data_IF_930219130605
#
_entry.id   IF_930219130605
#
_cell.length_a   1.000
_cell.length_b   1.000
_cell.length_c   1.000
_cell.angle_alpha   90.00
_cell.angle_beta   90.00
_cell.angle_gamma   90.00
#
_symmetry.space_group_name_H-M   'P 1'
#
loop_
_entity.id
_entity.type
_entity.pdbx_description
1 polymer ?
#
# COMPACT_ATOMS: atom_id res chain seq x y z
N UNK A 1 -9.01 -52.59 -49.42
CA UNK A 1 -8.28 -51.39 -49.35
C UNK A 1 -8.91 -49.96 -49.52
N UNK A 2 -9.96 -50.25 -49.32
CA UNK A 2 -11.22 -48.76 -49.66
C UNK A 2 -11.60 -48.02 -47.94
N UNK A 3 -11.35 -49.07 -46.81
CA UNK A 3 -11.89 -48.13 -45.63
C UNK A 3 -10.40 -47.79 -45.04
N UNK A 4 -9.51 -47.49 -45.42
CA UNK A 4 -8.33 -46.40 -45.19
C UNK A 4 -8.22 -45.50 -45.64
N UNK A 5 -8.47 -45.40 -46.65
CA UNK A 5 -8.25 -44.41 -47.89
C UNK A 5 -9.84 -43.16 -47.13
N UNK A 6 -10.90 -43.94 -46.81
CA UNK A 6 -12.35 -42.91 -46.35
C UNK A 6 -11.84 -42.64 -45.24
N UNK A 7 -11.25 -43.45 -44.28
CA UNK A 7 -11.20 -43.06 -43.06
C UNK A 7 -10.12 -42.01 -43.07
N UNK A 8 -9.12 -41.85 -43.92
CA UNK A 8 -8.14 -40.61 -44.07
C UNK A 8 -9.22 -39.43 -44.60
N UNK A 9 -9.56 -39.28 -45.50
CA UNK A 9 -10.22 -38.55 -45.93
C UNK A 9 -11.37 -37.81 -45.31
N UNK A 10 -12.23 -38.34 -44.25
CA UNK A 10 -13.08 -38.55 -43.10
C UNK A 10 -12.21 -37.71 -41.92
N UNK A 11 -11.05 -38.22 -41.35
CA UNK A 11 -10.45 -37.40 -40.82
C UNK A 11 -9.90 -36.32 -41.21
N UNK A 12 -9.42 -36.01 -42.35
CA UNK A 12 -8.79 -34.84 -42.81
C UNK A 12 -10.23 -33.84 -43.08
N UNK A 13 -11.41 -34.13 -43.71
CA UNK A 13 -12.44 -32.88 -43.76
C UNK A 13 -12.56 -32.59 -42.36
N UNK A 14 -13.09 -33.84 -41.52
CA UNK A 14 -12.53 -33.10 -39.74
C UNK A 14 -12.31 -32.35 -39.20
N UNK A 15 -11.17 -31.91 -39.59
CA UNK A 15 -9.61 -31.17 -39.15
C UNK A 15 -9.86 -30.15 -39.91
N UNK A 16 -10.07 -29.89 -41.17
CA UNK A 16 -10.45 -28.78 -41.87
C UNK A 16 -11.14 -28.08 -41.52
N UNK A 17 -13.01 -28.54 -41.26
CA UNK A 17 -13.65 -27.91 -40.81
C UNK A 17 -13.77 -27.65 -39.05
N UNK A 18 -12.82 -28.26 -38.33
CA UNK A 18 -13.06 -27.48 -37.24
C UNK A 18 -11.64 -26.52 -36.92
N UNK A 19 -10.99 -26.36 -38.08
CA UNK A 19 -10.21 -25.65 -38.12
C UNK A 19 -10.75 -24.26 -38.61
N UNK A 20 -11.43 -24.69 -39.68
CA UNK A 20 -11.88 -23.29 -39.96
C UNK A 20 -13.38 -22.68 -38.97
N UNK A 21 -13.59 -23.83 -38.25
CA UNK A 21 -14.63 -23.03 -37.54
C UNK A 21 -13.80 -22.32 -36.14
N UNK A 22 -12.48 -22.78 -35.41
CA UNK A 22 -11.87 -22.15 -34.98
C UNK A 22 -11.41 -20.40 -35.22
N UNK A 23 -11.16 -20.84 -36.27
CA UNK A 23 -10.98 -19.37 -37.24
C UNK A 23 -12.05 -18.37 -37.12
N UNK A 24 -13.37 -18.78 -37.37
CA UNK A 24 -14.38 -17.96 -37.04
C UNK A 24 -14.49 -17.71 -35.85
N UNK A 25 -14.51 -18.73 -35.04
CA UNK A 25 -14.25 -18.44 -33.55
C UNK A 25 -13.93 -17.26 -32.76
N UNK A 26 -12.51 -16.99 -32.89
CA UNK A 26 -11.36 -16.39 -32.93
C UNK A 26 -11.86 -14.70 -34.02
N UNK A 27 -12.58 -14.91 -34.86
CA UNK A 27 -12.88 -13.71 -35.93
C UNK A 27 -13.89 -12.87 -34.87
N UNK A 28 -14.47 -14.33 -34.21
CA UNK A 28 -15.95 -13.07 -33.53
C UNK A 28 -15.93 -12.68 -32.59
N UNK A 29 -14.58 -13.36 -32.08
CA UNK A 29 -14.26 -12.70 -30.54
C UNK A 29 -13.95 -11.34 -31.05
N UNK A 30 -12.70 -11.38 -31.61
CA UNK A 30 -11.83 -10.11 -32.04
C UNK A 30 -12.81 -8.61 -32.87
N UNK A 31 -13.86 -9.25 -33.59
CA UNK A 31 -15.09 -8.29 -34.02
C UNK A 31 -15.33 -7.37 -33.64
N UNK A 32 -15.53 -7.56 -31.88
CA UNK A 32 -16.42 -6.80 -31.44
C UNK A 32 -15.17 -5.48 -31.09
N UNK A 33 -14.11 -5.12 -30.57
CA UNK A 33 -12.58 -4.91 -30.38
C UNK A 33 -12.25 -3.63 -31.66
N UNK A 34 -12.12 -4.72 -32.73
CA UNK A 34 -12.17 -3.63 -34.13
C UNK A 34 -13.39 -2.39 -33.94
N UNK A 35 -14.43 -2.93 -33.92
CA UNK A 35 -15.64 -1.93 -33.85
C UNK A 35 -15.82 -1.16 -32.58
N UNK A 36 -15.15 -1.36 -31.39
CA UNK A 36 -15.07 -0.80 -30.33
C UNK A 36 -16.56 -0.81 -29.69
N UNK A 37 -17.60 -1.65 -30.40
CA UNK A 37 -18.81 -1.88 -29.52
C UNK A 37 -19.30 -2.20 -28.30
N UNK A 38 -19.96 -1.36 -27.44
CA UNK A 38 -20.66 -1.98 -26.67
C UNK A 38 -19.55 -2.09 -25.17
N UNK A 39 -19.51 -2.68 -24.19
CA UNK A 39 -18.39 -2.56 -23.60
C UNK A 39 -16.92 -2.78 -23.33
N UNK A 40 -16.84 -2.81 -24.64
CA UNK A 40 -15.11 -3.18 -25.50
C UNK A 40 -14.67 -1.27 -25.99
N UNK A 41 -16.25 -0.51 -25.65
CA UNK A 41 -15.45 0.66 -25.38
C UNK A 41 -14.82 1.36 -24.63
N UNK A 42 -14.94 0.77 -23.46
CA UNK A 42 -13.97 0.93 -21.82
C UNK A 42 -12.40 0.98 -22.35
N UNK A 43 -11.94 1.97 -21.92
CA UNK A 43 -10.54 1.68 -22.12
C UNK A 43 -9.59 1.40 -20.97
N UNK A 44 -9.22 0.18 -21.36
CA UNK A 44 -8.13 -0.88 -20.05
C UNK A 44 -7.36 -0.33 -19.41
N UNK A 45 -7.01 -0.13 -20.55
CA UNK A 45 -5.09 0.84 -20.01
C UNK A 45 -5.68 2.03 -19.43
N UNK A 46 -4.71 2.43 -18.35
CA UNK A 46 -4.60 3.89 -17.42
C UNK A 46 -3.01 4.01 -18.12
N UNK A 47 -3.47 5.26 -18.80
CA UNK A 47 -2.14 6.34 -19.39
C UNK A 47 -1.76 7.25 -18.33
N UNK A 48 -0.77 6.74 -17.18
CA UNK A 48 0.07 7.34 -16.26
C UNK A 48 0.98 7.68 -17.12
N UNK A 49 1.76 8.95 -16.18
CA UNK A 49 0.83 9.88 -15.45
C UNK A 49 0.03 10.77 -16.43
N UNK A 50 -0.94 10.61 -17.03
CA UNK A 50 -1.99 11.83 -18.01
C UNK A 50 -3.00 11.92 -16.96
N UNK A 51 -3.00 13.07 -16.75
CA UNK A 51 -4.06 13.48 -15.56
C UNK A 51 -5.86 13.51 -16.30
N UNK A 52 -6.00 13.22 -17.46
CA UNK A 52 -7.28 12.61 -17.63
C UNK A 52 -7.63 11.75 -17.65
N UNK A 53 -6.75 10.54 -17.64
CA UNK A 53 -6.81 9.16 -18.33
C UNK A 53 -6.54 7.93 -17.20
N UNK A 54 -5.50 8.71 -16.26
CA UNK A 54 -5.00 8.08 -14.92
C UNK A 54 -6.27 8.43 -13.53
N UNK A 55 -5.94 7.36 -13.12
CA UNK A 55 -6.78 7.10 -11.53
C UNK A 55 -5.95 7.70 -10.76
N UNK A 56 -7.20 8.81 -9.89
CA UNK A 56 -6.22 9.97 -9.12
C UNK A 56 -6.03 9.46 -7.56
N UNK A 57 -5.45 9.78 -6.56
CA UNK A 57 -5.53 8.97 -5.26
C UNK A 57 -6.68 8.75 -4.48
N UNK A 58 -7.71 9.92 -5.53
CA UNK A 58 -9.21 9.91 -4.47
C UNK A 58 -9.77 8.48 -5.13
N UNK A 59 -9.40 7.94 -6.18
CA UNK A 59 -10.47 7.30 -7.23
C UNK A 59 -10.15 5.60 -6.48
N UNK A 60 -8.95 5.50 -6.15
CA UNK A 60 -8.61 4.23 -4.75
C UNK A 60 -9.22 3.81 -4.34
N UNK A 61 -9.05 2.44 -4.33
CA UNK A 61 -10.04 2.01 -2.98
C UNK A 61 -9.93 2.29 -1.35
N UNK A 62 -10.35 2.32 -0.53
CA UNK A 62 -10.32 2.42 0.88
C UNK A 62 -8.99 1.88 1.19
N UNK A 63 -9.03 0.68 0.98
CA UNK A 63 -7.70 -0.44 1.34
C UNK A 63 -6.98 -0.46 0.27
N UNK A 64 -6.53 0.15 -0.32
CA UNK A 64 -5.22 0.49 -1.66
C UNK A 64 -3.76 0.65 -0.34
N UNK A 65 -3.44 -0.01 -0.44
CA UNK A 65 -1.75 -0.44 0.09
C UNK A 65 -0.56 0.96 -0.30
N UNK A 66 -1.36 2.14 -0.16
CA UNK A 66 0.20 3.52 -0.42
C UNK A 66 1.24 3.89 0.47
N UNK A 67 1.49 4.76 0.56
CA UNK A 67 2.38 5.01 1.48
C UNK A 67 2.01 4.73 2.60
N UNK A 68 3.28 4.62 3.48
CA UNK A 68 2.65 4.30 5.31
C UNK A 68 2.82 6.10 5.68
N UNK A 69 1.53 6.10 6.25
CA UNK A 69 1.65 7.79 7.50
C UNK A 69 1.42 6.86 8.94
N UNK A 70 2.39 7.70 9.64
CA UNK A 70 2.33 7.52 11.15
C UNK A 70 1.83 8.92 11.94
N UNK A 71 0.81 8.90 12.67
CA UNK A 71 -0.06 9.35 13.33
C UNK A 71 0.86 9.42 14.57
N UNK A 72 2.02 10.25 14.98
CA UNK A 72 3.03 10.05 16.16
C UNK A 72 2.79 10.28 17.32
N UNK A 73 1.32 11.20 17.66
CA UNK A 73 0.73 11.53 19.11
C UNK A 73 -0.44 10.40 19.49
N UNK A 74 -0.89 9.23 18.67
CA UNK A 74 -1.01 8.07 18.94
C UNK A 74 -0.54 6.79 18.92
N UNK A 75 1.35 7.05 18.73
CA UNK A 75 2.37 6.13 18.64
C UNK A 75 2.26 6.16 20.48
N UNK A 76 2.84 4.64 20.86
CA UNK A 76 3.11 4.20 21.92
C UNK A 76 4.72 3.90 22.27
N UNK A 77 4.97 3.88 21.22
CA UNK A 77 6.71 3.36 20.86
C UNK A 77 7.12 1.92 21.04
N UNK A 78 5.46 1.06 20.67
CA UNK A 78 5.89 -0.27 21.80
C UNK A 78 6.36 -0.97 20.50
N UNK A 79 7.40 -0.54 19.54
CA UNK A 79 8.00 -0.99 18.46
C UNK A 79 8.02 -2.51 17.62
N UNK A 80 6.11 -2.89 18.10
CA UNK A 80 5.73 -4.25 17.00
C UNK A 80 5.59 -4.09 16.18
N UNK A 81 5.78 -2.98 15.42
CA UNK A 81 5.32 -2.66 13.49
C UNK A 81 7.48 -2.87 13.02
N UNK A 82 8.11 -2.40 13.97
CA UNK A 82 9.82 -2.64 13.86
C UNK A 82 9.89 -3.91 13.94
N UNK A 83 9.55 -4.83 14.64
CA UNK A 83 9.85 -6.36 15.18
C UNK A 83 8.93 -7.19 14.11
N UNK A 84 7.82 -7.02 13.47
CA UNK A 84 7.05 -7.44 12.73
C UNK A 84 7.63 -7.35 11.09
N UNK A 85 8.37 -6.33 10.67
CA UNK A 85 8.81 -5.60 9.46
C UNK A 85 9.83 -6.93 8.78
N UNK A 86 9.41 -7.51 7.64
CA UNK A 86 10.31 -8.68 7.09
C UNK A 86 11.58 -7.51 6.66
N UNK A 87 11.66 -6.50 6.10
CA UNK A 87 12.58 -6.08 5.76
C UNK A 87 13.21 -4.72 6.46
N UNK A 88 12.38 -5.15 7.73
CA UNK A 88 13.60 -4.29 8.21
C UNK A 88 13.28 -2.86 8.19
N UNK A 89 11.90 -2.49 7.58
CA UNK A 89 12.41 -0.73 6.88
C UNK A 89 11.98 0.06 8.46
N UNK A 90 11.85 -0.04 9.24
CA UNK A 90 11.08 0.89 10.16
C UNK A 90 12.25 0.71 11.59
N UNK A 91 12.56 2.33 11.97
CA UNK A 91 13.78 2.27 12.96
C UNK A 91 12.84 3.11 14.04
N UNK A 92 12.83 3.48 14.93
CA UNK A 92 12.16 3.57 16.46
C UNK A 92 13.51 3.85 17.36
N UNK A 93 13.70 5.02 17.62
CA UNK A 93 14.13 5.39 19.19
C UNK A 93 13.10 5.81 19.94
N UNK A 94 13.36 5.97 21.27
CA UNK A 94 12.91 5.86 21.79
C UNK A 94 13.51 6.57 23.35
N UNK A 95 13.11 7.84 23.75
CA UNK A 95 13.71 8.68 24.90
C UNK A 95 12.77 8.58 26.20
N UNK A 96 13.34 8.15 27.59
CA UNK A 96 12.47 8.11 28.67
C UNK A 96 11.89 9.72 28.77
N UNK A 97 10.71 9.23 28.58
CA UNK A 97 10.11 11.10 29.03
C UNK A 97 10.22 11.14 30.56
N UNK A 98 9.56 12.42 30.46
CA UNK A 98 9.70 13.06 31.77
C UNK A 98 8.61 12.52 32.67
N UNK A 99 8.05 11.39 32.44
CA UNK A 99 7.41 10.27 33.14
C UNK A 99 7.69 8.84 32.97
N UNK A 100 8.09 7.95 33.75
CA UNK A 100 8.17 6.70 33.41
C UNK A 100 7.12 5.69 32.89
N UNK A 101 6.06 6.53 32.61
CA UNK A 101 4.81 6.08 31.98
C UNK A 101 4.46 6.98 30.56
N UNK A 102 5.22 7.40 30.19
CA UNK A 102 4.69 8.19 28.92
C UNK A 102 6.12 8.22 27.89
N UNK A 103 6.58 7.25 27.01
CA UNK A 103 7.97 7.26 25.75
C UNK A 103 7.65 8.37 25.10
N UNK A 104 8.94 9.07 24.85
CA UNK A 104 8.89 9.70 24.03
C UNK A 104 9.66 9.37 22.54
N UNK A 105 9.39 8.88 21.67
CA UNK A 105 9.39 8.60 20.25
C UNK A 105 10.17 9.44 19.44
N UNK A 106 11.73 9.68 19.74
CA UNK A 106 12.47 10.76 19.34
C UNK A 106 12.57 10.71 17.92
N UNK A 107 13.02 8.75 17.21
CA UNK A 107 13.18 8.80 15.70
C UNK A 107 11.94 7.86 15.50
N UNK A 108 11.48 7.88 14.31
CA UNK A 108 10.10 7.00 13.62
C UNK A 108 10.70 7.13 12.09
N UNK A 109 11.77 6.05 11.74
CA UNK A 109 11.53 6.90 10.34
C UNK A 109 11.30 5.51 9.39
N UNK A 110 10.67 5.19 8.60
CA UNK A 110 10.62 4.45 7.63
C UNK A 110 11.28 4.56 6.26
N UNK A 111 12.10 3.59 5.68
CA UNK A 111 12.84 3.61 4.58
C UNK A 111 12.05 3.15 3.41
N UNK A 112 11.17 3.76 2.79
CA UNK A 112 10.75 2.93 1.68
C UNK A 112 11.10 2.61 0.08
N UNK A 113 12.72 2.65 0.42
CA UNK A 113 13.26 1.83 -0.39
C UNK A 113 13.26 0.31 -0.38
N UNK A 114 13.47 -0.59 0.94
CA UNK A 114 13.28 -1.17 1.48
C UNK A 114 12.10 -1.67 1.54
N UNK A 115 10.74 -0.96 1.82
CA UNK A 115 8.94 -1.35 2.19
C UNK A 115 8.70 -2.31 0.83
N UNK A 116 8.10 -3.45 1.34
CA UNK A 116 7.52 -4.39 0.51
C UNK A 116 5.78 -3.57 0.47
N UNK A 117 5.46 -3.29 1.41
CA UNK A 117 3.88 -2.51 1.42
C UNK A 117 3.40 -3.89 1.67
N UNK A 118 3.83 -4.64 2.56
CA UNK A 118 2.61 -5.56 2.93
C UNK A 118 2.04 -5.58 4.42
N UNK A 119 2.04 -4.54 5.02
CA UNK A 119 1.12 -3.92 5.62
C UNK A 119 0.79 -4.31 7.22
N UNK A 120 1.50 -5.73 7.45
CA UNK A 120 1.90 -6.21 9.07
C UNK A 120 1.83 -5.45 9.99
N UNK A 121 2.65 -4.16 9.52
CA UNK A 121 3.07 -3.59 10.59
C UNK A 121 2.05 -2.58 11.23
N UNK A 122 0.64 -2.11 9.72
CA UNK A 122 -0.91 -1.47 9.78
C UNK A 122 -1.56 -2.24 10.92
N UNK A 123 -1.43 -3.57 10.56
CA UNK A 123 -2.45 -4.47 11.08
C UNK A 123 -2.39 -5.30 12.35
N UNK A 124 -1.05 -5.06 12.84
CA UNK A 124 0.05 -5.24 13.82
C UNK A 124 -0.38 -3.65 15.23
N UNK A 125 -0.27 -2.90 14.20
CA UNK A 125 -0.74 -1.72 15.30
C UNK A 125 -2.09 -1.27 15.81
N UNK A 126 -1.54 -1.73 17.60
CA UNK A 126 -2.70 -1.66 18.57
C UNK A 126 -3.27 -0.43 18.76
N UNK A 127 -2.59 0.90 18.54
CA UNK A 127 -2.47 2.16 18.70
C UNK A 127 -3.74 2.60 17.42
N UNK A 128 -3.57 1.96 16.46
CA UNK A 128 -3.79 2.39 15.01
C UNK A 128 -3.18 3.51 14.56
N UNK A 129 -1.57 4.12 14.96
CA UNK A 129 -1.18 5.29 14.59
C UNK A 129 -0.74 4.78 13.57
N UNK A 130 -0.53 4.23 12.63
CA UNK A 130 0.55 3.90 11.62
C UNK A 130 -1.12 3.29 10.18
N UNK A 131 -0.71 4.31 9.62
CA UNK A 131 -1.72 3.38 8.39
C UNK A 131 -1.06 3.72 7.20
N UNK A 132 -1.63 3.22 6.04
CA UNK A 132 -1.56 2.90 4.79
C UNK A 132 -2.78 4.34 4.08
N UNK A 133 -1.56 5.08 3.09
CA UNK A 133 -2.55 5.85 2.76
C UNK A 133 -3.26 5.79 1.47
N UNK A 134 -3.67 6.46 0.52
CA UNK A 134 -3.85 6.56 -0.70
C UNK A 134 -3.37 6.93 -1.86
N UNK A 135 -2.17 8.01 -1.38
CA UNK A 135 -1.16 8.16 -1.95
C UNK A 135 0.04 7.09 -2.33
N UNK A 136 0.60 7.01 -3.65
CA UNK A 136 1.20 6.23 -4.37
C UNK A 136 2.46 6.87 -4.89
N UNK A 137 2.42 8.14 -5.44
CA UNK A 137 3.66 9.01 -5.87
C UNK A 137 4.41 8.91 -4.63
N UNK A 138 5.43 8.22 -4.77
CA UNK A 138 6.53 8.07 -3.95
C UNK A 138 8.09 7.91 -4.90
N UNK A 139 8.13 8.47 -5.74
CA UNK A 139 9.73 8.23 -6.64
C UNK A 139 10.25 9.52 -5.86
N UNK A 140 11.93 9.28 -6.05
CA UNK A 140 12.83 10.27 -5.57
C UNK A 140 13.91 9.84 -6.23
N UNK A 141 14.89 10.83 -6.16
CA UNK A 141 15.86 10.86 -6.95
C UNK A 141 17.22 10.25 -6.16
N UNK A 142 17.29 10.14 -4.62
CA UNK A 142 17.88 9.81 -4.05
C UNK A 142 17.07 9.03 -3.06
N UNK A 143 18.54 8.23 -2.70
CA UNK A 143 17.76 6.81 -1.56
C UNK A 143 17.39 7.50 0.15
N UNK A 144 17.79 9.02 0.15
CA UNK A 144 17.59 9.55 1.15
C UNK A 144 16.22 9.92 1.37
N UNK A 145 15.55 10.76 -0.23
CA UNK A 145 14.14 11.52 0.24
C UNK A 145 13.10 10.53 0.10
N UNK A 146 13.66 9.03 -0.22
CA UNK A 146 12.35 7.59 0.17
C UNK A 146 12.39 7.47 1.82
N UNK A 147 13.40 7.76 2.38
CA UNK A 147 13.35 7.59 4.37
C UNK A 147 12.39 9.13 4.75
N UNK A 148 11.04 8.22 4.94
CA UNK A 148 9.87 9.53 5.35
C UNK A 148 10.02 9.08 6.74
N UNK A 149 10.88 10.58 7.74
CA UNK A 149 10.76 10.85 9.30
C UNK A 149 9.85 11.33 10.01
N UNK A 150 9.05 10.75 10.70
CA UNK A 150 7.81 11.32 11.56
C UNK A 150 8.10 11.25 13.15
N UNK A 151 9.33 10.95 13.80
CA UNK A 151 9.62 11.85 14.90
C UNK A 151 9.83 12.66 15.26
N UNK A 152 9.57 12.56 16.66
CA UNK A 152 9.33 14.09 17.43
C UNK A 152 10.16 14.60 17.60
N UNK A 153 11.39 14.59 17.33
CA UNK A 153 13.29 14.63 17.69
C UNK A 153 13.41 14.60 18.88
N UNK A 154 14.58 14.74 19.60
CA UNK A 154 15.22 15.02 20.87
C UNK A 154 14.31 16.01 21.68
N UNK A 155 14.13 15.42 22.55
CA UNK A 155 13.95 15.93 24.12
C UNK A 155 14.41 17.39 24.26
N UNK A 156 14.12 18.82 24.23
CA UNK A 156 13.74 19.55 24.36
C UNK A 156 14.05 19.92 25.91
N UNK A 157 14.86 21.04 26.88
CA UNK A 157 14.13 21.16 28.20
C UNK A 157 12.95 21.90 28.43
N UNK A 158 12.14 22.59 27.19
CA UNK A 158 11.33 23.16 27.18
C UNK A 158 9.72 22.40 26.99
N UNK A 159 10.31 20.41 26.73
CA UNK A 159 9.26 19.81 26.47
C UNK A 159 9.03 19.49 27.75
N UNK A 160 10.26 19.03 28.43
CA UNK A 160 10.13 18.89 30.27
C UNK A 160 9.96 19.16 31.40
N UNK A 161 9.91 20.86 30.79
CA UNK A 161 9.43 21.76 31.70
C UNK A 161 7.94 21.81 31.47
N UNK A 162 7.21 22.13 30.55
CA UNK A 162 6.15 21.51 29.88
C UNK A 162 4.95 20.57 30.62
N UNK A 163 5.80 19.46 30.63
CA UNK A 163 5.15 18.06 31.15
C UNK A 163 5.03 18.12 32.37
N UNK A 164 6.96 18.65 33.13
CA UNK A 164 6.38 19.05 34.46
C UNK A 164 5.24 19.80 35.03
N UNK A 165 5.06 20.84 34.16
CA UNK A 165 3.83 21.86 34.80
C UNK A 165 2.10 21.05 34.49
N UNK A 166 2.33 20.08 33.51
CA UNK A 166 0.79 19.61 32.99
C UNK A 166 1.13 18.29 34.57
N UNK A 167 1.77 17.69 35.21
CA UNK A 167 2.02 16.56 36.12
C UNK A 167 1.44 17.69 37.54
N UNK A 168 1.71 18.36 37.72
CA UNK A 168 1.34 19.69 38.46
C UNK A 168 -0.04 19.66 39.10
N UNK A 169 -0.66 20.14 37.46
CA UNK A 169 -2.55 20.35 37.37
C UNK A 169 -2.68 19.03 37.33
N UNK A 170 -2.39 18.15 36.93
CA UNK A 170 -3.35 16.65 37.07
C UNK A 170 -2.77 16.13 38.48
N UNK A 171 -2.46 16.65 39.23
CA UNK A 171 -1.90 15.86 40.43
C UNK A 171 -2.84 16.93 41.58
N UNK A 172 -2.86 18.32 41.02
CA UNK A 172 -3.99 19.34 42.14
C UNK A 172 -5.95 19.09 41.59
N UNK A 173 -5.75 18.00 40.68
CA UNK A 173 -6.96 17.73 40.31
C UNK A 173 -7.87 16.92 40.93
N UNK A 174 -6.34 16.11 41.27
CA UNK A 174 -7.00 14.53 42.13
C UNK A 174 -7.14 14.46 43.88
N UNK A 175 -6.55 15.94 44.42
CA UNK A 175 -6.84 16.09 45.66
C UNK A 175 -8.59 16.47 45.69
N UNK A 176 -8.88 16.96 44.97
CA UNK A 176 -10.58 18.00 45.22
C UNK A 176 -11.47 16.76 45.21
N UNK A 177 -11.71 15.55 45.44
CA UNK A 177 -12.48 14.27 45.26
C UNK A 177 -11.96 13.97 46.44
#
# INVERSE_FOLDING_TARGET
>A
MNNSIFRTIVVYIRTVFSGAWSIIGSCMTAFPYIFRWGETRKEVTEGYPDPVSSKTADDLPPRSRGLLFNEIDRCTGCRECERICPTQCITIEEEPGADASKIWVSVFDIDFSKCTFCGLCVENCLPGSLVHTRQYEGAAYNLTDLVASFGRGQITPEHRAKWAALRQMSESDEVVL
#
